data_IF_940024246478
#
_entry.id   IF_940024246478
#
_cell.length_a   1.000
_cell.length_b   1.000
_cell.length_c   1.000
_cell.angle_alpha   90.00
_cell.angle_beta   90.00
_cell.angle_gamma   90.00
#
_symmetry.space_group_name_H-M   'P 1'
#
loop_
_entity.id
_entity.type
_entity.pdbx_description
1 polymer ?
#
# COMPACT_ATOMS: atom_id res chain seq x y z
N UNK A 1 -4.35 12.35 -5.63
CA UNK A 1 -3.00 12.28 -4.79
C UNK A 1 -1.60 12.36 -5.29
N UNK A 2 -1.94 11.39 -6.66
CA UNK A 2 -0.92 11.60 -8.16
C UNK A 2 -1.17 13.19 -8.54
N UNK A 3 -2.45 13.68 -9.19
CA UNK A 3 -2.30 14.85 -9.64
C UNK A 3 -1.47 16.07 -8.61
N UNK A 4 -1.69 16.11 -7.27
CA UNK A 4 -0.70 17.28 -7.09
C UNK A 4 0.44 16.47 -6.56
N UNK A 5 0.67 15.44 -6.25
CA UNK A 5 2.13 14.77 -5.67
C UNK A 5 3.00 14.62 -7.00
N UNK A 6 2.67 13.64 -7.82
CA UNK A 6 3.46 13.60 -9.51
C UNK A 6 3.89 12.39 -9.40
N UNK A 7 3.56 11.30 -8.13
CA UNK A 7 3.95 9.93 -7.72
C UNK A 7 2.55 9.09 -8.85
N UNK A 8 3.36 7.98 -9.55
CA UNK A 8 3.09 6.97 -10.60
C UNK A 8 3.43 5.76 -9.42
N UNK A 9 3.07 4.70 -10.26
CA UNK A 9 2.94 3.26 -9.73
C UNK A 9 4.42 2.70 -10.34
N UNK A 10 5.61 2.47 -9.23
CA UNK A 10 6.62 1.95 -9.21
C UNK A 10 7.86 3.32 -8.58
N UNK A 11 7.46 4.16 -8.03
CA UNK A 11 7.94 5.14 -7.89
C UNK A 11 8.23 5.35 -6.41
N UNK A 12 8.26 4.12 -5.64
CA UNK A 12 8.71 3.78 -4.28
C UNK A 12 7.62 4.68 -2.80
N UNK A 13 6.48 4.83 -3.25
CA UNK A 13 5.38 5.94 -2.43
C UNK A 13 4.31 5.05 -2.34
N UNK A 14 3.54 5.78 -1.22
CA UNK A 14 2.37 4.67 -1.17
C UNK A 14 1.20 4.91 -2.40
N UNK A 15 1.21 5.28 -3.37
CA UNK A 15 0.91 4.81 -4.51
C UNK A 15 1.27 3.29 -5.13
N UNK A 16 1.61 2.87 -4.89
CA UNK A 16 2.70 1.45 -4.87
C UNK A 16 1.17 0.55 -4.20
N UNK A 17 1.01 1.13 -2.86
CA UNK A 17 0.17 0.28 -2.23
C UNK A 17 -1.69 0.57 -2.60
N UNK A 18 -1.90 1.80 -2.84
CA UNK A 18 -3.14 2.83 -2.93
C UNK A 18 -3.83 2.06 -3.72
N UNK A 19 -2.93 1.98 -5.11
CA UNK A 19 -3.61 2.09 -6.60
C UNK A 19 -4.05 0.59 -6.70
N UNK A 20 -3.34 -0.45 -6.59
CA UNK A 20 -3.67 -2.38 -6.26
C UNK A 20 -4.95 -2.37 -5.59
N UNK A 21 -5.13 -1.50 -4.80
CA UNK A 21 -5.91 -1.97 -3.66
C UNK A 21 -7.45 -1.78 -3.84
N UNK A 22 -7.65 0.08 -4.89
CA UNK A 22 -8.58 0.42 -5.40
C UNK A 22 -8.77 -0.47 -6.57
N UNK A 23 -8.19 -0.67 -7.45
CA UNK A 23 -8.56 -1.86 -8.18
C UNK A 23 -9.14 -3.31 -7.93
N UNK A 24 -8.64 -3.74 -6.87
CA UNK A 24 -9.37 -5.11 -6.28
C UNK A 24 -10.35 -4.58 -5.20
N UNK A 25 -10.56 -3.47 -4.80
CA UNK A 25 -11.63 -2.80 -4.14
C UNK A 25 -12.99 -3.74 -4.19
N UNK A 26 -13.54 -3.74 -5.47
CA UNK A 26 -15.17 -4.15 -6.14
C UNK A 26 -14.92 -5.75 -5.81
N UNK A 27 -14.32 -6.42 -5.31
CA UNK A 27 -13.66 -7.72 -4.59
C UNK A 27 -13.87 -7.40 -2.89
N UNK A 28 -14.37 -6.34 -2.40
CA UNK A 28 -14.33 -5.98 -1.29
C UNK A 28 -13.06 -5.96 -0.24
N UNK A 29 -13.15 -5.77 0.84
CA UNK A 29 -11.64 -5.06 1.59
C UNK A 29 -10.42 -5.51 2.08
N UNK A 30 -11.30 -7.00 2.09
CA UNK A 30 -10.26 -8.43 1.80
C UNK A 30 -9.36 -8.22 0.57
N UNK A 31 -9.55 -8.38 -0.79
CA UNK A 31 -9.20 -8.29 -1.70
C UNK A 31 -7.98 -6.91 -1.72
N UNK A 32 -8.97 -6.12 -1.26
CA UNK A 32 -8.16 -4.75 -1.18
C UNK A 32 -7.15 -4.93 0.00
N UNK A 33 -7.14 -5.08 0.60
CA UNK A 33 -6.11 -5.56 1.26
C UNK A 33 -4.95 -6.11 1.14
N UNK A 34 -5.09 -7.07 0.62
CA UNK A 34 -4.22 -8.51 0.30
C UNK A 34 -3.31 -7.74 -1.47
N UNK A 35 -4.15 -6.88 -1.88
CA UNK A 35 -3.49 -6.09 -2.83
C UNK A 35 -2.60 -4.92 -2.16
N UNK A 36 -2.95 -4.15 -1.34
CA UNK A 36 -2.10 -3.31 -0.64
C UNK A 36 -0.73 -3.83 -0.36
N UNK A 37 -0.47 -4.70 0.29
CA UNK A 37 -0.13 -5.41 1.07
C UNK A 37 0.97 -5.93 -0.10
N UNK A 38 0.37 -6.37 -1.24
CA UNK A 38 1.47 -6.64 -2.18
C UNK A 38 1.76 -5.87 -2.53
N UNK A 39 1.47 -4.53 -3.01
CA UNK A 39 2.17 -2.94 -3.37
C UNK A 39 3.22 -2.88 -2.80
N UNK A 40 3.05 -2.69 -0.91
CA UNK A 40 3.82 -2.47 -0.32
C UNK A 40 5.25 -3.59 -0.47
N UNK A 41 5.25 -4.77 0.12
CA UNK A 41 6.19 -5.37 -0.33
C UNK A 41 7.25 -5.20 -1.59
N UNK A 42 6.00 -5.20 -2.51
CA UNK A 42 6.96 -4.80 -3.94
C UNK A 42 7.74 -3.93 -4.04
N UNK A 43 7.84 -2.93 -2.97
CA UNK A 43 8.71 -1.31 -2.51
C UNK A 43 9.99 -1.58 -2.06
N UNK A 44 9.87 -2.62 -0.90
CA UNK A 44 11.18 -3.21 -0.94
C UNK A 44 12.81 -3.77 -1.56
N UNK A 45 11.91 -4.17 -3.25
CA UNK A 45 12.33 -4.47 -4.85
C UNK A 45 13.16 -3.29 -5.30
N UNK A 46 12.51 -2.32 -4.75
CA UNK A 46 13.09 -1.17 -5.69
C UNK A 46 14.26 -0.66 -5.07
N UNK A 47 15.48 -0.45 -5.96
CA UNK A 47 16.37 0.38 -5.35
C UNK A 47 16.50 1.69 -5.85
N UNK A 48 15.63 2.50 -6.42
CA UNK A 48 15.26 3.88 -6.42
C UNK A 48 14.35 4.39 -6.19
N UNK A 49 14.11 5.23 -5.40
CA UNK A 49 12.75 6.21 -5.39
C UNK A 49 12.77 7.21 -6.24
N UNK A 50 11.50 7.77 -7.08
CA UNK A 50 11.16 8.75 -7.63
C UNK A 50 10.66 9.64 -7.35
N UNK A 51 9.95 9.45 -6.34
CA UNK A 51 9.19 11.01 -5.31
C UNK A 51 9.57 11.06 -3.94
N UNK A 52 9.09 12.20 -3.02
CA UNK A 52 9.42 12.10 -1.46
C UNK A 52 10.81 12.43 -1.46
N UNK A 53 11.04 12.00 0.25
CA UNK A 53 12.69 11.60 1.18
C UNK A 53 13.08 10.72 0.36
N UNK A 54 12.26 9.65 0.07
CA UNK A 54 13.48 8.07 -0.31
C UNK A 54 14.51 8.63 -1.36
N UNK A 55 13.90 9.63 -2.25
CA UNK A 55 14.60 9.69 -3.55
C UNK A 55 16.45 10.57 -3.09
N UNK A 56 16.41 11.41 -1.74
CA UNK A 56 17.14 11.34 -1.89
C UNK A 56 18.41 10.73 -1.30
N UNK A 57 18.54 9.24 -0.81
CA UNK A 57 19.04 8.36 0.04
C UNK A 57 19.32 7.36 -1.46
N UNK A 58 20.43 6.44 -1.28
CA UNK A 58 21.52 5.68 -2.39
C UNK A 58 20.01 4.09 -2.23
N UNK A 59 21.04 3.49 -2.98
CA UNK A 59 20.50 2.15 -3.59
C UNK A 59 20.24 1.18 -2.33
N UNK A 60 21.50 1.06 -1.50
CA UNK A 60 22.01 0.22 -0.55
C UNK A 60 20.88 0.26 0.60
N UNK A 61 20.75 1.86 0.95
CA UNK A 61 19.47 2.01 2.20
C UNK A 61 18.18 1.72 2.25
N UNK A 62 18.06 1.46 0.53
CA UNK A 62 16.83 1.25 0.07
C UNK A 62 16.46 -0.06 -0.01
N UNK A 63 17.06 -1.07 -0.81
CA UNK A 63 17.06 -2.37 -1.09
C UNK A 63 16.66 -3.24 0.15
N UNK A 64 15.72 -3.85 0.29
CA UNK A 64 14.89 -4.61 1.43
C UNK A 64 14.08 -3.88 2.04
N UNK A 65 14.01 -2.77 2.06
CA UNK A 65 13.15 -1.98 3.14
C UNK A 65 11.83 -1.45 2.15
N UNK A 66 10.61 -1.70 2.49
CA UNK A 66 9.13 -1.66 2.43
C UNK A 66 9.05 0.05 2.77
N UNK A 67 8.34 0.76 2.04
CA UNK A 67 8.27 2.23 1.64
C UNK A 67 7.40 2.75 2.84
N UNK A 68 7.60 3.62 3.66
CA UNK A 68 6.77 3.72 4.94
C UNK A 68 5.78 4.41 4.64
N UNK A 69 5.23 4.94 3.47
CA UNK A 69 3.97 5.27 2.89
C UNK A 69 2.91 4.56 2.36
N UNK A 70 3.42 3.65 1.56
CA UNK A 70 2.99 2.10 1.19
C UNK A 70 2.33 1.18 2.31
N UNK A 71 3.95 0.80 3.17
CA UNK A 71 3.59 0.38 4.30
C UNK A 71 2.02 0.74 5.18
N UNK A 72 2.20 2.21 6.00
CA UNK A 72 0.93 2.80 6.62
C UNK A 72 -0.41 2.49 5.24
N UNK A 73 -0.48 2.33 4.16
CA UNK A 73 -2.32 2.12 3.00
C UNK A 73 -2.12 0.54 3.46
N UNK A 74 -0.78 -0.36 3.51
CA UNK A 74 -1.28 -1.66 3.81
C UNK A 74 -1.91 -2.06 5.00
N UNK A 75 -1.26 -1.71 5.86
CA UNK A 75 -1.58 -1.29 7.23
C UNK A 75 -3.24 -1.18 7.72
N UNK A 76 -3.67 -0.02 7.01
CA UNK A 76 -4.76 0.92 7.13
C UNK A 76 -6.10 -0.08 6.50
N UNK A 77 -5.71 -1.23 5.44
CA UNK A 77 -6.89 -1.71 4.56
C UNK A 77 -6.58 -3.03 5.60
N UNK A 78 -5.69 -3.60 5.81
CA UNK A 78 -5.46 -4.60 6.83
C UNK A 78 -6.56 -4.30 8.01
N UNK A 79 -6.51 -3.33 8.75
CA UNK A 79 -7.55 -2.88 9.84
C UNK A 79 -9.00 -3.04 9.45
N UNK A 80 -9.18 -2.41 7.91
CA UNK A 80 -10.54 -1.89 7.39
C UNK A 80 -10.95 -3.64 6.86
N UNK A 81 -10.17 -4.87 6.37
CA UNK A 81 -10.47 -6.11 6.29
C UNK A 81 -10.94 -6.69 7.56
N UNK A 82 -10.51 -6.37 8.62
CA UNK A 82 -10.35 -7.22 9.61
C UNK A 82 -12.17 -6.42 9.86
N UNK A 83 -11.96 -4.93 10.41
CA UNK A 83 -13.38 -4.63 10.56
C UNK A 83 -14.86 -5.09 10.10
N UNK A 84 -14.46 -4.66 8.81
CA UNK A 84 -15.82 -5.55 7.65
C UNK A 84 -15.44 -7.08 7.92
N UNK A 85 -14.32 -7.91 7.86
CA UNK A 85 -14.90 -9.04 8.36
C UNK A 85 -15.62 -9.53 9.46
N UNK A 86 -15.39 -8.87 10.61
CA UNK A 86 -15.96 -9.23 11.73
C UNK A 86 -16.93 -8.23 11.81
N UNK A 87 -17.86 -7.52 11.23
CA UNK A 87 -19.21 -6.73 11.24
C UNK A 87 -20.27 -7.73 10.60
N UNK A 88 -19.66 -9.02 9.48
CA UNK A 88 -20.50 -10.38 9.39
C UNK A 88 -20.80 -11.32 10.13
N UNK A 89 -20.27 -11.26 11.32
CA UNK A 89 -20.33 -12.66 12.74
C UNK A 89 -21.95 -11.44 13.40
N UNK A 90 -21.70 -10.75 13.65
CA UNK A 90 -23.12 -10.67 14.72
C UNK A 90 -24.46 -10.26 14.16
N UNK A 91 -25.24 -11.01 13.62
CA UNK A 91 -26.58 -11.27 13.38
C UNK A 91 -26.94 -11.84 14.96
N UNK A 92 -28.09 -10.64 15.33
CA UNK A 92 -28.80 -11.20 16.76
C UNK A 92 -29.05 -12.25 17.12
N UNK A 93 -29.02 -12.37 18.26
CA UNK A 93 -30.19 -13.08 19.35
C UNK A 93 -30.50 -11.93 20.41
#
# INVERSE_FOLDING_TARGET
MQEIGGAELGDRTMIDALSPALDAYDKGFAAAASAARAGANLTATYVKARAGRAAYINAQQLEGHIDPGAEAVARLLEFLARRHGGSQGKAVE
#
